data_IF_690889623502
#
_entry.id   IF_690889623502
#
_cell.length_a   1.000
_cell.length_b   1.000
_cell.length_c   1.000
_cell.angle_alpha   90.00
_cell.angle_beta   90.00
_cell.angle_gamma   90.00
#
_symmetry.space_group_name_H-M   'P 1'
#
loop_
_entity.id
_entity.type
_entity.pdbx_description
1 polymer ?
#
# COMPACT_ATOMS: atom_id res chain seq x y z
N UNK A 1 -6.56 9.54 20.80
CA UNK A 1 -5.05 9.05 21.49
C UNK A 1 -5.37 7.40 20.61
N UNK A 2 -3.96 7.25 20.18
CA UNK A 2 -4.27 5.38 19.04
C UNK A 2 -3.81 4.56 20.41
N UNK A 3 -4.43 3.95 20.66
CA UNK A 3 -3.53 2.37 22.15
C UNK A 3 -2.54 1.98 20.30
N UNK A 4 -0.98 2.10 20.53
CA UNK A 4 -0.22 1.00 20.05
C UNK A 4 0.63 0.40 21.05
N UNK A 5 1.40 -0.60 20.60
CA UNK A 5 2.47 -1.29 20.84
C UNK A 5 3.79 -0.62 19.70
N UNK A 6 4.51 0.28 20.96
CA UNK A 6 4.93 1.28 20.03
C UNK A 6 6.55 0.32 20.34
N UNK A 7 6.80 0.41 19.03
CA UNK A 7 8.17 -0.56 19.07
C UNK A 7 9.80 0.20 19.45
N UNK A 8 9.59 0.99 19.76
CA UNK A 8 10.75 1.80 20.51
C UNK A 8 10.54 1.92 22.31
N UNK A 9 9.37 1.61 22.47
CA UNK A 9 9.30 1.83 23.68
C UNK A 9 9.45 0.41 24.52
N UNK A 10 8.74 -0.28 23.35
CA UNK A 10 8.73 -2.10 24.23
C UNK A 10 10.01 -2.88 23.66
N UNK A 11 10.77 -2.20 22.25
CA UNK A 11 12.27 -3.53 21.93
C UNK A 11 12.70 -4.51 23.62
N UNK A 12 12.76 -5.49 22.88
CA UNK A 12 13.05 -6.32 24.19
C UNK A 12 12.25 -7.13 24.77
N UNK A 13 11.18 -6.58 24.86
CA UNK A 13 10.01 -6.77 25.64
C UNK A 13 9.02 -7.66 24.42
N UNK A 14 7.95 -7.14 23.99
CA UNK A 14 7.00 -7.61 22.85
C UNK A 14 8.18 -7.58 21.56
N UNK A 15 8.80 -6.81 21.28
CA UNK A 15 9.64 -7.22 19.88
C UNK A 15 10.88 -7.67 19.83
N UNK A 16 11.63 -8.16 19.43
CA UNK A 16 12.58 -8.91 19.12
C UNK A 16 13.42 -8.33 17.78
N UNK A 17 14.85 -8.96 17.65
CA UNK A 17 15.90 -7.92 17.10
C UNK A 17 16.33 -9.32 16.23
N UNK A 18 16.31 -9.87 14.87
CA UNK A 18 17.10 -10.80 14.31
C UNK A 18 18.66 -10.28 13.99
N UNK A 19 19.57 -11.02 14.51
CA UNK A 19 20.76 -11.09 14.72
C UNK A 19 21.02 -10.94 12.37
N UNK A 20 20.39 -11.45 11.96
CA UNK A 20 20.59 -12.08 10.72
C UNK A 20 20.66 -10.39 9.62
N UNK A 21 19.83 -9.19 10.17
CA UNK A 21 19.94 -8.16 9.38
C UNK A 21 20.17 -7.02 10.83
N UNK A 22 20.70 -5.84 9.52
CA UNK A 22 21.10 -4.35 10.68
C UNK A 22 20.27 -3.97 10.78
N UNK A 23 19.63 -3.05 12.26
CA UNK A 23 19.02 -2.20 12.83
C UNK A 23 18.76 -0.78 11.24
N UNK A 24 17.76 -0.43 11.63
CA UNK A 24 16.23 -0.56 11.92
C UNK A 24 15.65 -1.70 11.51
N UNK A 25 15.80 -2.27 10.15
CA UNK A 25 15.15 -3.46 9.98
C UNK A 25 15.62 -4.52 10.44
N UNK A 26 15.51 -5.19 11.50
CA UNK A 26 16.00 -6.04 12.27
C UNK A 26 14.73 -6.46 13.36
N UNK A 27 14.06 -5.53 13.38
CA UNK A 27 12.46 -5.86 14.77
C UNK A 27 11.51 -6.56 14.20
N UNK A 28 11.11 -7.30 14.72
CA UNK A 28 9.54 -8.35 14.81
C UNK A 28 8.92 -8.29 15.81
N UNK A 29 7.89 -8.38 15.45
CA UNK A 29 7.09 -8.92 16.57
C UNK A 29 6.16 -10.26 16.36
N UNK A 30 6.16 -11.25 17.38
CA UNK A 30 5.53 -12.93 17.44
C UNK A 30 3.86 -12.93 17.47
N UNK A 31 2.87 -13.41 17.00
CA UNK A 31 1.66 -13.16 17.47
C UNK A 31 1.01 -13.50 18.75
N UNK A 32 2.04 -13.96 19.83
CA UNK A 32 1.58 -14.23 20.83
C UNK A 32 1.97 -12.89 21.43
N UNK A 33 3.14 -12.22 21.21
CA UNK A 33 3.50 -11.07 21.75
C UNK A 33 2.63 -9.82 20.86
N UNK A 34 1.96 -9.90 19.95
CA UNK A 34 0.94 -8.61 19.75
C UNK A 34 -0.13 -8.87 20.73
N UNK A 35 -0.66 -10.53 21.26
CA UNK A 35 -2.07 -10.53 22.30
C UNK A 35 -0.92 -9.81 23.32
N UNK A 36 -0.39 -10.22 23.68
CA UNK A 36 0.18 -9.61 25.31
C UNK A 36 0.60 -8.22 25.20
N UNK A 37 0.83 -7.73 24.27
CA UNK A 37 1.26 -6.35 24.01
C UNK A 37 0.06 -5.43 23.56
N UNK A 38 -1.07 -5.53 23.62
CA UNK A 38 -2.50 -5.23 23.14
C UNK A 38 -3.45 -5.31 24.49
N UNK A 39 -3.04 -6.57 25.39
CA UNK A 39 -3.67 -7.10 26.69
C UNK A 39 -2.69 -5.38 27.84
N UNK A 40 -1.44 -5.14 27.25
CA UNK A 40 -0.54 -4.15 27.54
C UNK A 40 -0.96 -3.09 27.94
N UNK A 41 -1.67 -2.24 26.56
CA UNK A 41 -1.77 -1.52 26.24
C UNK A 41 -3.32 -1.11 26.67
N UNK A 42 -4.13 -1.49 26.77
CA UNK A 42 -5.46 -2.13 26.48
C UNK A 42 -6.34 -1.86 25.47
N UNK A 43 -5.45 -2.15 24.15
CA UNK A 43 -5.67 -2.16 22.76
C UNK A 43 -6.94 -3.49 22.72
N UNK A 44 -7.79 -3.36 21.78
CA UNK A 44 -8.63 -4.40 21.70
C UNK A 44 -8.34 -5.24 19.72
N UNK A 45 -8.19 -6.33 20.38
CA UNK A 45 -7.85 -7.24 18.72
C UNK A 45 -9.08 -7.61 18.07
N UNK A 46 -10.28 -7.16 18.88
CA UNK A 46 -12.02 -7.36 17.77
C UNK A 46 -11.85 -6.36 16.74
N UNK A 47 -11.95 -6.75 15.74
CA UNK A 47 -12.15 -5.63 14.64
C UNK A 47 -13.71 -5.26 14.62
N UNK A 48 -14.17 -3.79 14.69
CA UNK A 48 -14.70 -3.09 15.11
C UNK A 48 -15.82 -2.31 14.64
N UNK A 49 -14.88 -2.48 13.19
CA UNK A 49 -15.57 -1.43 11.53
C UNK A 49 -16.24 -1.93 10.95
N UNK A 50 -17.30 -2.00 10.36
CA UNK A 50 -18.26 -2.28 9.38
C UNK A 50 -18.01 -2.18 7.68
N UNK A 51 -16.83 -1.26 7.77
CA UNK A 51 -15.97 -0.94 6.59
C UNK A 51 -14.89 -2.14 6.16
N UNK A 52 -15.09 -2.53 5.21
CA UNK A 52 -13.93 -3.55 4.48
C UNK A 52 -13.68 -2.91 2.79
N UNK A 53 -12.61 -3.86 2.08
CA UNK A 53 -12.71 -3.65 0.84
C UNK A 53 -13.55 -4.59 -0.06
N UNK A 54 -14.48 -4.09 -1.08
CA UNK A 54 -14.99 -5.10 -1.58
C UNK A 54 -14.32 -5.74 -2.64
N UNK A 55 -14.64 -7.55 -2.95
CA UNK A 55 -13.87 -7.86 -4.16
C UNK A 55 -14.74 -8.15 -5.06
N UNK A 56 -14.04 -8.64 -6.07
CA UNK A 56 -14.43 -9.14 -7.50
C UNK A 56 -14.71 -10.40 -7.29
N UNK A 57 -16.17 -11.12 -7.32
CA UNK A 57 -16.44 -12.42 -7.75
C UNK A 57 -15.50 -13.49 -8.87
N UNK A 58 -15.55 -14.38 -8.97
CA UNK A 58 -14.67 -15.10 -9.91
C UNK A 58 -15.29 -15.39 -11.22
N UNK A 59 -16.61 -15.32 -11.47
CA UNK A 59 -16.86 -14.92 -12.91
C UNK A 59 -16.78 -13.40 -13.04
N UNK A 60 -16.91 -12.21 -12.38
CA UNK A 60 -16.43 -11.02 -12.82
C UNK A 60 -15.54 -10.64 -14.09
N UNK A 61 -16.11 -9.94 -15.11
CA UNK A 61 -15.33 -9.31 -15.43
C UNK A 61 -14.14 -8.16 -15.10
N UNK A 62 -12.87 -8.69 -14.96
CA UNK A 62 -11.94 -7.35 -14.10
C UNK A 62 -11.60 -6.73 -14.95
N UNK A 63 -11.26 -6.39 -16.38
CA UNK A 63 -10.53 -5.66 -17.69
C UNK A 63 -10.98 -4.81 -17.72
N UNK A 64 -11.00 -3.49 -16.94
CA UNK A 64 -11.68 -2.23 -16.69
C UNK A 64 -10.56 -1.13 -16.49
N UNK A 65 -10.56 -0.24 -17.59
CA UNK A 65 -9.67 0.94 -17.98
C UNK A 65 -8.63 0.47 -19.70
N UNK A 66 -7.88 1.36 -19.50
CA UNK A 66 -7.07 1.21 -20.81
C UNK A 66 -5.60 0.44 -20.43
N UNK A 67 -4.99 -0.43 -20.96
CA UNK A 67 -4.08 -1.45 -21.22
C UNK A 67 -3.07 -0.57 -20.06
N UNK A 68 -2.55 -1.69 -19.27
CA UNK A 68 -0.97 -0.94 -18.51
C UNK A 68 -0.25 -2.05 -17.87
N UNK A 69 0.61 -2.97 -19.38
CA UNK A 69 1.44 -3.91 -18.52
C UNK A 69 2.75 -3.61 -17.95
N UNK A 70 2.96 -2.44 -18.38
CA UNK A 70 4.03 -1.60 -17.13
C UNK A 70 3.14 -0.27 -16.61
N UNK A 71 3.39 -0.50 -14.76
CA UNK A 71 2.96 1.07 -14.41
C UNK A 71 4.26 1.28 -13.79
N UNK A 72 4.67 3.02 -13.64
CA UNK A 72 5.78 3.54 -13.17
C UNK A 72 5.07 4.74 -12.05
N UNK A 73 5.88 4.65 -10.75
CA UNK A 73 5.25 5.12 -10.03
C UNK A 73 7.28 6.10 -9.33
N UNK A 74 7.18 7.38 -9.92
CA UNK A 74 8.02 8.42 -9.56
C UNK A 74 7.81 9.20 -8.21
N UNK A 75 8.83 8.73 -7.18
CA UNK A 75 8.66 9.70 -5.76
C UNK A 75 9.69 10.83 -6.52
N UNK A 76 10.86 10.66 -6.72
CA UNK A 76 11.74 11.83 -6.96
C UNK A 76 12.84 11.12 -8.46
N UNK A 77 13.67 12.20 -9.04
CA UNK A 77 14.25 12.36 -10.18
C UNK A 77 15.30 11.10 -9.77
N UNK A 78 16.10 10.69 -8.87
CA UNK A 78 17.33 9.90 -8.33
C UNK A 78 17.04 8.59 -8.49
N UNK A 79 15.37 8.49 -8.88
CA UNK A 79 14.94 6.97 -8.94
C UNK A 79 15.00 6.33 -7.41
N UNK A 80 15.36 5.79 -6.69
CA UNK A 80 16.11 5.05 -5.41
C UNK A 80 14.98 4.98 -4.84
N UNK A 81 13.93 5.55 -4.52
CA UNK A 81 12.36 5.35 -4.09
C UNK A 81 11.45 5.01 -5.46
N UNK A 82 11.74 5.11 -6.53
CA UNK A 82 10.75 5.07 -7.43
C UNK A 82 10.25 3.29 -7.29
N UNK A 83 9.03 3.51 -7.58
CA UNK A 83 8.44 1.44 -8.19
C UNK A 83 8.25 1.74 -9.78
N UNK A 84 8.48 0.17 -9.57
CA UNK A 84 8.08 -0.28 -11.10
C UNK A 84 7.52 -1.54 -10.74
N UNK A 85 6.02 -1.78 -12.20
CA UNK A 85 5.37 -2.70 -11.90
C UNK A 85 5.50 -3.54 -13.65
N UNK A 86 5.39 -4.53 -13.50
CA UNK A 86 5.32 -5.54 -14.75
C UNK A 86 3.95 -6.42 -14.64
N UNK A 87 3.44 -6.48 -15.47
CA UNK A 87 1.73 -7.39 -15.74
C UNK A 87 2.36 -8.33 -15.80
N UNK A 88 2.52 -9.69 -15.16
CA UNK A 88 2.22 -10.98 -15.70
C UNK A 88 0.90 -11.52 -16.45
N UNK A 89 0.74 -11.73 -17.51
CA UNK A 89 -0.46 -12.22 -18.05
C UNK A 89 -1.32 -13.51 -17.75
N UNK A 90 -0.41 -14.50 -17.74
CA UNK A 90 -0.37 -16.17 -17.47
C UNK A 90 -0.71 -16.44 -16.20
N UNK A 91 -0.07 -15.29 -14.91
CA UNK A 91 -0.15 -15.37 -13.31
C UNK A 91 -1.40 -14.05 -12.76
N UNK A 92 -1.68 -13.35 -13.87
CA UNK A 92 -2.45 -12.25 -13.78
C UNK A 92 -2.40 -11.73 -12.17
N UNK A 93 -1.07 -11.09 -12.16
CA UNK A 93 -0.46 -10.70 -11.03
C UNK A 93 0.62 -9.75 -11.68
N UNK A 94 0.93 -8.30 -10.87
CA UNK A 94 1.64 -7.65 -10.66
C UNK A 94 2.79 -7.77 -10.36
N UNK A 95 4.70 -7.67 -10.66
CA UNK A 95 5.87 -8.30 -10.30
C UNK A 95 6.30 -6.66 -9.93
N UNK A 96 6.69 -6.38 -8.47
CA UNK A 96 6.87 -5.26 -7.91
C UNK A 96 8.62 -4.84 -8.42
N UNK A 97 9.15 -4.24 -8.38
CA UNK A 97 10.42 -3.45 -8.48
C UNK A 97 10.63 -2.51 -7.90
N UNK A 98 11.55 -1.91 -6.88
CA UNK A 98 11.79 -0.98 -6.15
C UNK A 98 13.45 -0.51 -6.42
N UNK A 99 13.01 1.03 -7.70
CA UNK A 99 14.18 1.42 -8.46
C UNK A 99 14.49 0.23 -9.30
N UNK A 100 15.29 -0.59 -9.87
CA UNK A 100 15.31 -1.85 -10.76
C UNK A 100 15.54 -2.95 -9.77
N UNK A 101 15.48 -3.15 -8.83
CA UNK A 101 15.37 -4.45 -7.79
C UNK A 101 13.88 -5.35 -7.47
N UNK A 102 13.87 -6.20 -7.69
CA UNK A 102 12.70 -6.82 -7.66
C UNK A 102 12.67 -6.96 -6.43
N UNK A 103 11.15 -6.76 -6.07
CA UNK A 103 10.69 -6.87 -4.46
C UNK A 103 10.53 -8.13 -4.20
N UNK A 104 11.42 -8.80 -3.04
CA UNK A 104 11.23 -9.97 -2.75
C UNK A 104 10.82 -10.35 -1.53
N UNK A 105 10.25 -11.39 -0.61
CA UNK A 105 9.22 -11.36 0.58
C UNK A 105 11.20 -12.52 1.34
N UNK A 106 11.68 -12.08 2.37
CA UNK A 106 12.77 -11.77 2.59
C UNK A 106 12.98 -13.66 3.28
N UNK A 107 12.04 -14.15 4.14
CA UNK A 107 11.73 -15.27 4.54
C UNK A 107 11.77 -16.58 3.75
N UNK A 108 10.97 -16.20 2.54
CA UNK A 108 10.61 -17.31 1.67
C UNK A 108 11.76 -17.15 0.39
N UNK A 109 12.14 -15.97 -0.18
CA UNK A 109 12.59 -15.41 -1.03
C UNK A 109 12.02 -16.00 -2.67
N UNK A 110 10.47 -14.98 -2.06
CA UNK A 110 9.77 -15.30 -3.43
C UNK A 110 8.92 -13.30 -3.77
N UNK A 111 9.09 -14.21 -5.18
CA UNK A 111 8.62 -12.31 -5.38
C UNK A 111 7.41 -12.46 -4.95
N UNK A 112 7.21 -11.00 -4.55
CA UNK A 112 5.77 -10.20 -4.27
C UNK A 112 4.74 -9.65 -5.28
N UNK A 113 3.49 -10.98 -5.43
CA UNK A 113 2.83 -10.94 -6.35
C UNK A 113 2.01 -9.88 -6.31
N UNK A 114 1.19 -8.95 -6.55
CA UNK A 114 0.61 -8.02 -6.65
C UNK A 114 -0.96 -8.31 -7.20
N UNK A 115 -1.73 -8.80 -6.84
CA UNK A 115 -3.13 -8.36 -7.80
C UNK A 115 -3.92 -7.25 -8.26
N UNK A 116 -3.74 -5.63 -7.17
CA UNK A 116 -3.47 -4.56 -7.23
C UNK A 116 -2.71 -4.02 -6.91
N UNK A 117 -2.44 -2.18 -7.53
CA UNK A 117 -1.54 -1.32 -7.54
C UNK A 117 -2.75 -0.23 -7.22
N UNK A 118 -2.85 0.63 -6.19
CA UNK A 118 -3.33 1.63 -5.86
C UNK A 118 -2.47 2.85 -5.51
N UNK A 119 -3.04 3.94 -6.34
CA UNK A 119 -2.26 5.41 -5.99
C UNK A 119 -3.03 6.32 -6.07
N UNK A 120 -2.86 6.78 -4.20
CA UNK A 120 -4.20 7.83 -3.62
C UNK A 120 -3.32 9.39 -3.93
N UNK A 121 -3.62 10.20 -4.63
CA UNK A 121 -2.99 11.50 -4.15
C UNK A 121 -3.77 12.37 -3.28
N UNK A 122 -2.60 12.62 -2.33
CA UNK A 122 -2.93 13.63 -1.78
C UNK A 122 -2.14 14.60 -0.76
N UNK A 123 -2.43 15.45 0.31
CA UNK A 123 -1.40 16.04 0.65
C UNK A 123 -0.15 15.88 1.44
N UNK A 124 0.75 16.16 1.11
CA UNK A 124 1.95 15.98 1.77
C UNK A 124 2.90 17.20 1.91
N UNK A 125 3.31 17.08 3.32
CA UNK A 125 3.99 18.60 4.01
C UNK A 125 5.30 17.97 4.56
N UNK A 126 6.47 18.33 4.61
CA UNK A 126 7.36 18.34 4.80
C UNK A 126 7.67 19.21 6.55
N UNK A 127 7.66 18.22 7.59
CA UNK A 127 7.65 18.74 8.75
C UNK A 127 8.66 18.89 9.68
N UNK A 128 9.84 18.54 9.16
CA UNK A 128 11.45 18.51 9.82
C UNK A 128 12.49 18.70 8.51
N UNK A 129 13.65 19.26 9.40
CA UNK A 129 14.85 18.51 8.60
C UNK A 129 15.46 17.15 8.42
N UNK A 130 14.86 16.76 9.16
CA UNK A 130 15.13 15.26 8.83
C UNK A 130 14.47 14.46 7.46
N UNK A 131 13.24 15.78 6.73
CA UNK A 131 12.40 15.24 5.71
C UNK A 131 11.16 14.23 5.92
N UNK A 132 11.03 14.04 7.24
CA UNK A 132 9.49 13.68 7.79
C UNK A 132 8.39 14.33 7.00
N UNK A 133 7.83 13.26 6.68
CA UNK A 133 6.59 14.24 6.37
C UNK A 133 4.97 14.05 6.98
N UNK A 134 4.10 14.76 7.34
CA UNK A 134 2.74 14.96 7.43
C UNK A 134 1.68 14.69 6.24
N UNK A 135 1.17 13.28 6.38
CA UNK A 135 0.44 13.47 5.06
C UNK A 135 -0.63 12.91 5.52
N UNK A 136 -1.96 13.76 4.84
CA UNK A 136 -3.50 14.20 4.96
C UNK A 136 -4.09 13.16 4.87
N UNK A 137 -4.68 12.03 5.20
CA UNK A 137 -4.96 10.87 5.01
C UNK A 137 -6.32 11.01 5.30
N UNK A 138 -7.35 12.13 6.09
CA UNK A 138 -8.48 12.32 5.68
C UNK A 138 -9.57 12.78 4.36
N UNK A 139 -10.56 13.04 4.03
CA UNK A 139 -10.98 13.54 3.32
C UNK A 139 -11.21 12.24 2.08
N UNK A 140 -10.65 12.64 1.00
CA UNK A 140 -10.77 12.13 -0.20
C UNK A 140 -9.82 13.01 -1.68
N UNK A 141 -9.46 12.58 -2.40
CA UNK A 141 -8.86 12.81 -3.71
C UNK A 141 -9.13 12.23 -5.11
N UNK A 142 -8.37 12.50 -6.07
CA UNK A 142 -7.94 11.53 -7.32
C UNK A 142 -7.21 10.33 -7.15
N UNK A 143 -6.97 9.04 -7.84
CA UNK A 143 -6.73 7.82 -7.62
C UNK A 143 -6.59 6.84 -8.61
N UNK A 144 -5.94 6.48 -9.20
CA UNK A 144 -5.35 5.44 -9.88
C UNK A 144 -5.98 3.93 -9.23
N UNK A 145 -6.33 3.04 -9.90
CA UNK A 145 -6.22 1.54 -9.88
C UNK A 145 -5.73 1.00 -10.79
N UNK A 146 -4.51 -0.16 -10.36
CA UNK A 146 -4.36 -0.76 -11.96
C UNK A 146 -4.07 -2.11 -11.16
N UNK A 147 -5.16 -2.97 -12.02
CA UNK A 147 -5.38 -4.01 -12.01
C UNK A 147 -6.10 -5.29 -12.99
N UNK A 148 -5.29 -6.18 -13.08
CA UNK A 148 -5.66 -7.39 -14.72
C UNK A 148 -5.13 -6.50 -15.35
N UNK A 149 -3.92 -5.91 -15.48
CA UNK A 149 -3.16 -5.42 -16.93
C UNK A 149 -3.94 -4.21 -17.01
N UNK A 150 -4.74 -3.68 -16.71
CA UNK A 150 -5.27 -2.36 -16.89
C UNK A 150 -5.22 -1.48 -16.23
N UNK A 151 -5.21 0.05 -16.57
CA UNK A 151 -5.01 1.41 -15.22
C UNK A 151 -6.63 2.20 -15.32
N UNK A 152 -7.02 2.71 -14.52
CA UNK A 152 -8.49 3.32 -14.71
C UNK A 152 -8.31 4.61 -13.74
N UNK A 153 -8.45 5.56 -13.63
CA UNK A 153 -8.64 6.87 -12.98
C UNK A 153 -10.06 6.83 -12.08
N UNK A 154 -9.65 7.28 -10.74
CA UNK A 154 -11.12 6.97 -10.04
C UNK A 154 -10.54 8.32 -9.04
N UNK A 155 -11.56 7.94 -7.79
CA UNK A 155 -11.52 8.88 -6.79
C UNK A 155 -11.22 7.75 -5.47
N UNK A 156 -10.68 8.36 -4.49
CA UNK A 156 -10.72 7.81 -3.12
C UNK A 156 -11.20 9.02 -1.99
N UNK A 157 -11.67 8.22 -0.97
CA UNK A 157 -12.54 8.68 0.24
C UNK A 157 -11.48 7.60 1.37
N UNK A 158 -11.52 8.66 2.96
CA UNK A 158 -11.20 8.20 3.86
C UNK A 158 -12.72 7.57 4.11
N UNK A 159 -13.00 6.70 4.57
CA UNK A 159 -14.91 5.71 5.61
C UNK A 159 -13.83 5.06 6.73
N UNK A 160 -14.29 5.66 7.57
CA UNK A 160 -13.94 5.26 8.90
C UNK A 160 -12.65 4.75 9.02
N UNK A 161 -11.50 6.06 8.77
CA UNK A 161 -9.83 5.36 8.50
C UNK A 161 -9.53 4.26 7.31
N UNK A 162 -10.33 4.10 6.80
CA UNK A 162 -10.04 3.19 5.70
C UNK A 162 -10.15 3.67 4.19
N UNK A 163 -8.66 3.81 3.91
CA UNK A 163 -8.75 4.42 2.52
C UNK A 163 -9.42 3.54 1.10
N UNK A 164 -10.23 3.92 0.55
CA UNK A 164 -11.27 3.36 0.08
C UNK A 164 -10.91 3.68 -1.27
N UNK A 165 -10.82 3.64 -2.94
CA UNK A 165 -11.32 3.57 -3.83
C UNK A 165 -12.43 3.62 -4.40
N UNK A 166 -12.80 5.07 -5.47
CA UNK A 166 -14.47 4.90 -5.63
C UNK A 166 -14.62 5.21 -7.13
N UNK A 167 -15.77 4.76 -8.08
CA UNK A 167 -15.66 5.14 -9.05
C UNK A 167 -16.19 6.32 -9.39
N UNK A 168 -16.50 6.97 -10.01
CA UNK A 168 -17.42 8.42 -9.75
C UNK A 168 -18.56 8.53 -10.07
N UNK A 169 -19.31 7.74 -10.02
CA UNK A 169 -20.39 7.28 -9.39
C UNK A 169 -20.87 7.28 -7.83
N UNK A 170 -19.89 7.14 -7.08
CA UNK A 170 -19.42 7.00 -5.72
C UNK A 170 -20.15 5.69 -5.04
N UNK A 171 -19.92 4.62 -6.51
CA UNK A 171 -19.22 3.22 -5.97
C UNK A 171 -18.47 2.83 -5.52
N UNK A 172 -18.07 1.97 -4.65
CA UNK A 172 -16.86 1.20 -4.06
C UNK A 172 -16.22 0.66 -5.58
N UNK A 173 -14.99 0.78 -5.73
CA UNK A 173 -14.25 -0.07 -6.22
C UNK A 173 -13.57 -1.15 -5.73
N UNK A 174 -14.21 -2.06 -6.51
CA UNK A 174 -13.78 -3.60 -6.40
C UNK A 174 -12.12 -4.05 -6.43
N UNK A 175 -11.77 -4.95 -5.42
CA UNK A 175 -10.79 -5.66 -5.66
C UNK A 175 -10.38 -6.58 -6.36
N UNK A 176 -9.48 -7.71 -7.24
CA UNK A 176 -8.86 -8.31 -7.47
C UNK A 176 -8.59 -9.12 -6.40
N UNK A 177 -8.88 -10.42 -5.76
CA UNK A 177 -8.95 -11.35 -4.47
C UNK A 177 -7.42 -11.42 -4.77
N UNK A 178 -6.56 -11.17 -3.77
CA UNK A 178 -5.04 -10.98 -3.45
C UNK A 178 -4.39 -9.93 -2.85
N UNK A 179 -2.85 -9.73 -3.15
CA UNK A 179 -2.05 -8.72 -2.63
C UNK A 179 -2.41 -7.61 -3.00
N UNK A 180 -2.45 -6.55 -2.30
CA UNK A 180 -2.49 -4.98 -2.80
C UNK A 180 -1.57 -3.96 -2.50
N UNK A 181 -0.94 -3.56 -2.99
CA UNK A 181 0.19 -2.28 -2.63
C UNK A 181 -0.46 -0.98 -3.01
N UNK A 182 -0.08 -0.30 -1.99
CA UNK A 182 -0.93 1.12 -1.84
C UNK A 182 0.29 2.51 -2.38
N UNK A 183 0.22 3.41 -3.04
CA UNK A 183 0.91 4.67 -2.92
C UNK A 183 0.09 5.76 -2.71
N UNK A 184 0.74 6.43 -1.37
CA UNK A 184 0.90 7.71 -1.51
C UNK A 184 0.89 9.04 -2.13
N UNK A 185 0.54 9.56 -3.16
CA UNK A 185 1.17 10.44 -4.53
C UNK A 185 0.99 11.46 -3.92
N UNK A 186 2.01 12.57 -3.62
CA UNK A 186 2.07 14.06 -3.51
C UNK A 186 1.32 14.71 -4.53
N UNK A 187 0.45 15.21 -3.81
CA UNK A 187 -0.45 16.54 -5.03
C UNK A 187 0.06 17.33 -5.81
N UNK A 188 1.80 17.47 -5.69
CA UNK A 188 2.93 18.08 -5.94
C UNK A 188 3.87 17.08 -6.35
N UNK A 189 4.30 16.93 -7.91
CA UNK A 189 3.90 17.36 -8.67
C UNK A 189 2.61 16.56 -9.38
N UNK A 190 1.80 16.01 -8.59
CA UNK A 190 0.64 15.07 -9.06
C UNK A 190 0.72 13.96 -9.79
N UNK A 191 -0.91 13.14 -9.19
CA UNK A 191 -0.72 12.12 -10.25
C UNK A 191 -0.29 11.23 -11.60
N UNK A 192 -0.69 12.62 -11.97
CA UNK A 192 -0.72 12.42 -14.05
C UNK A 192 0.84 12.60 -13.92
N UNK A 193 1.55 13.04 -13.75
CA UNK A 193 3.30 13.38 -13.86
C UNK A 193 4.03 12.19 -12.94
N UNK A 194 2.96 11.92 -11.70
CA UNK A 194 4.25 11.04 -10.77
C UNK A 194 4.18 9.49 -11.36
N UNK A 195 2.68 9.02 -11.75
CA UNK A 195 2.34 7.94 -12.44
C UNK A 195 2.62 8.09 -14.14
N UNK A 196 3.29 7.34 -14.28
CA UNK A 196 3.30 6.34 -15.90
C UNK A 196 3.00 4.90 -16.23
N UNK A 197 2.37 4.61 -17.40
CA UNK A 197 1.60 3.89 -17.96
C UNK A 197 2.10 3.23 -19.38
N UNK A 198 2.43 2.16 -19.41
CA UNK A 198 2.29 1.22 -20.97
C UNK A 198 1.86 0.18 -21.25
N UNK A 199 1.27 0.27 -22.53
CA UNK A 199 0.99 -1.35 -23.14
C UNK A 199 2.39 -2.59 -23.41
#
# INVERSE_FOLDING_TARGET
>A
EVENINGMHYDGTFFKRSSARKAPHNSYISGENVVAGAEKVGASLLYQKKVSYPFYEAEDNVKIGVPANEVTMKYNNGGSFNSHYVYNREANHYTRYSATIETIDYATNASVELANVLFFEMPHRIIDNAGRRDITITGGGNAYVAQAGTIREVKWKNIDGLLIAMEEDGTEVKLVPGKTWVHFVPTSPGLTTAVTYSE
#
